data_IF_039951008916
#
_entry.id   IF_039951008916
#
_cell.length_a   1.000
_cell.length_b   1.000
_cell.length_c   1.000
_cell.angle_alpha   90.00
_cell.angle_beta   90.00
_cell.angle_gamma   90.00
#
_symmetry.space_group_name_H-M   'P 1'
#
loop_
_entity.id
_entity.type
_entity.pdbx_description
1 polymer ?
#
# COMPACT_ATOMS: atom_id res chain seq x y z
N UNK A 1 10.50 1.72 -86.80
CA UNK A 1 11.12 0.60 -86.25
C UNK A 1 12.05 0.55 -85.15
N UNK A 2 13.00 0.95 -84.96
CA UNK A 2 13.60 1.27 -83.61
C UNK A 2 12.57 1.20 -82.34
N UNK A 3 12.40 2.37 -82.39
CA UNK A 3 11.22 2.65 -81.25
C UNK A 3 10.28 2.06 -80.79
N UNK A 4 9.45 1.40 -81.84
CA UNK A 4 8.43 0.38 -81.39
C UNK A 4 8.77 -0.89 -81.08
N UNK A 5 10.30 -0.96 -81.24
CA UNK A 5 10.82 -2.50 -80.84
C UNK A 5 10.91 -2.56 -79.31
N UNK A 6 11.20 -1.04 -78.97
CA UNK A 6 11.56 -1.08 -77.42
C UNK A 6 10.79 -0.81 -76.78
N UNK A 7 9.66 -0.17 -77.38
CA UNK A 7 8.56 -0.15 -76.39
C UNK A 7 7.67 -1.58 -76.39
N UNK A 8 7.89 -2.36 -77.07
CA UNK A 8 7.76 -3.74 -77.13
C UNK A 8 8.16 -4.60 -76.13
N UNK A 9 9.50 -4.42 -76.29
CA UNK A 9 10.65 -5.06 -75.16
C UNK A 9 10.36 -4.73 -73.89
N UNK A 10 10.02 -3.42 -73.73
CA UNK A 10 9.31 -3.36 -72.18
C UNK A 10 8.82 -3.50 -71.38
N UNK A 11 7.87 -4.38 -72.24
CA UNK A 11 6.31 -5.22 -71.83
C UNK A 11 6.64 -6.60 -71.89
N UNK A 12 7.66 -6.71 -71.75
CA UNK A 12 8.55 -8.14 -71.47
C UNK A 12 9.39 -8.34 -70.37
N UNK A 13 9.10 -9.29 -69.26
CA UNK A 13 9.29 -9.05 -68.12
C UNK A 13 11.29 -9.52 -68.32
N UNK A 14 12.10 -8.36 -69.18
CA UNK A 14 13.54 -8.67 -69.22
C UNK A 14 14.27 -9.05 -68.07
N UNK A 15 14.81 -9.98 -67.59
CA UNK A 15 16.00 -9.76 -66.22
C UNK A 15 17.09 -8.66 -66.50
N UNK A 16 18.21 -8.61 -65.48
CA UNK A 16 18.60 -7.36 -65.25
C UNK A 16 19.86 -8.04 -66.17
N UNK A 17 19.96 -9.08 -66.12
CA UNK A 17 21.43 -9.54 -67.58
C UNK A 17 21.26 -9.39 -68.65
N UNK A 18 20.00 -9.89 -68.74
CA UNK A 18 18.73 -10.14 -70.26
C UNK A 18 19.08 -7.93 -70.88
N UNK A 19 18.52 -7.50 -70.08
CA UNK A 19 18.58 -6.18 -70.10
C UNK A 19 20.19 -5.08 -70.43
N UNK A 20 21.09 -5.92 -69.95
CA UNK A 20 22.49 -5.17 -70.08
C UNK A 20 23.04 -5.96 -71.54
N UNK A 21 22.91 -7.47 -71.59
CA UNK A 21 23.35 -7.90 -72.76
C UNK A 21 22.53 -7.01 -74.17
N UNK A 22 21.39 -6.71 -74.29
CA UNK A 22 20.48 -6.26 -75.45
C UNK A 22 20.61 -5.00 -75.28
N UNK A 23 21.14 -4.15 -74.03
CA UNK A 23 21.27 -2.84 -74.49
C UNK A 23 22.58 -2.81 -74.73
N UNK A 24 23.90 -3.69 -74.88
CA UNK A 24 25.46 -3.58 -75.59
C UNK A 24 24.55 -3.70 -77.32
N UNK A 25 23.36 -4.59 -77.31
CA UNK A 25 23.82 -5.43 -78.72
C UNK A 25 22.91 -4.22 -79.43
N UNK A 26 22.56 -3.44 -78.86
CA UNK A 26 21.47 -2.50 -79.44
C UNK A 26 22.13 -1.12 -79.41
N UNK A 27 22.88 -0.51 -78.48
CA UNK A 27 23.53 0.55 -78.12
C UNK A 27 22.24 1.29 -77.10
N UNK A 28 21.82 0.55 -75.77
CA UNK A 28 20.78 1.40 -75.17
C UNK A 28 21.16 1.50 -73.93
N UNK A 29 22.16 2.55 -73.62
CA UNK A 29 22.84 2.54 -72.57
C UNK A 29 22.06 3.34 -71.39
N UNK A 30 20.66 3.73 -71.88
CA UNK A 30 19.70 4.06 -70.64
C UNK A 30 18.89 2.28 -69.85
N UNK A 31 19.50 1.84 -70.32
CA UNK A 31 18.78 0.30 -69.38
C UNK A 31 19.99 -0.21 -68.69
N UNK A 32 21.44 -0.24 -69.11
CA UNK A 32 22.41 -0.21 -68.08
C UNK A 32 22.31 0.16 -67.00
N UNK A 33 22.43 0.76 -66.80
CA UNK A 33 22.48 1.91 -65.23
C UNK A 33 21.48 1.50 -64.39
N UNK A 34 20.27 0.91 -64.74
CA UNK A 34 18.97 0.56 -63.67
C UNK A 34 19.13 -1.07 -63.72
N UNK A 35 19.80 -1.56 -64.88
CA UNK A 35 19.81 -3.24 -64.69
C UNK A 35 21.43 -3.62 -64.02
N UNK A 36 22.39 -2.44 -64.16
CA UNK A 36 23.28 -2.67 -62.96
C UNK A 36 23.10 -2.70 -61.28
N UNK A 37 22.13 -1.72 -61.21
CA UNK A 37 21.44 -1.37 -59.49
C UNK A 37 20.88 -2.27 -59.28
N UNK A 38 19.97 -2.85 -60.26
CA UNK A 38 19.31 -4.17 -59.75
C UNK A 38 19.96 -5.32 -59.36
N UNK A 39 20.86 -5.50 -60.07
CA UNK A 39 21.85 -6.95 -59.80
C UNK A 39 22.57 -6.52 -58.57
N UNK A 40 23.20 -5.11 -58.58
CA UNK A 40 24.28 -5.07 -57.43
C UNK A 40 23.13 -5.16 -56.17
N UNK A 41 21.93 -4.48 -55.97
CA UNK A 41 20.89 -4.87 -54.82
C UNK A 41 20.85 -6.21 -54.30
N UNK A 42 20.87 -6.96 -55.70
CA UNK A 42 19.82 -8.51 -55.38
C UNK A 42 21.04 -9.18 -54.48
N UNK A 43 19.89 -9.68 -53.92
CA UNK A 43 20.36 -11.03 -53.25
C UNK A 43 21.15 -12.09 -53.24
N UNK A 44 21.01 -13.04 -54.28
CA UNK A 44 21.63 -14.09 -54.85
C UNK A 44 22.77 -13.62 -55.68
N UNK A 45 23.54 -14.85 -55.64
CA UNK A 45 25.12 -14.54 -56.10
C UNK A 45 24.72 -14.49 -57.35
N UNK A 46 25.58 -13.67 -58.15
CA UNK A 46 26.18 -13.95 -59.90
C UNK A 46 26.34 -15.27 -60.51
N UNK A 47 25.95 -16.11 -60.76
CA UNK A 47 25.88 -17.57 -61.06
C UNK A 47 27.35 -17.34 -62.55
N UNK A 48 28.03 -18.23 -62.87
CA UNK A 48 29.18 -18.63 -63.64
C UNK A 48 28.69 -17.87 -64.94
N UNK A 49 27.53 -18.11 -65.80
CA UNK A 49 26.93 -17.91 -66.74
C UNK A 49 26.24 -16.46 -66.53
N UNK A 50 26.15 -16.20 -65.47
CA UNK A 50 25.85 -14.35 -65.56
C UNK A 50 27.31 -13.73 -65.85
N UNK A 51 28.28 -14.35 -65.31
CA UNK A 51 29.17 -13.57 -65.53
C UNK A 51 30.31 -13.33 -66.83
N UNK A 52 29.43 -14.40 -67.57
CA UNK A 52 29.95 -14.69 -68.61
C UNK A 52 29.43 -14.01 -69.64
N UNK A 53 28.31 -13.84 -69.12
CA UNK A 53 27.63 -12.70 -70.40
C UNK A 53 27.86 -11.11 -69.89
N UNK A 54 27.92 -10.56 -68.71
CA UNK A 54 28.34 -9.61 -68.23
C UNK A 54 30.00 -9.12 -69.03
N UNK A 55 30.99 -10.42 -68.93
CA UNK A 55 32.39 -10.27 -68.84
C UNK A 55 32.86 -10.03 -67.82
N UNK A 56 34.22 -10.25 -68.00
CA UNK A 56 35.25 -9.58 -67.03
C UNK A 56 35.17 -8.49 -66.43
N UNK A 57 35.46 -7.45 -66.75
CA UNK A 57 35.09 -5.88 -66.44
C UNK A 57 34.12 -5.52 -65.60
N UNK A 58 32.34 -5.83 -66.09
CA UNK A 58 31.59 -5.51 -66.00
C UNK A 58 30.97 -6.63 -64.89
N UNK A 59 31.75 -7.73 -64.62
CA UNK A 59 31.69 -8.17 -63.44
C UNK A 59 32.64 -8.14 -62.31
N UNK A 60 33.43 -7.35 -62.09
CA UNK A 60 34.40 -7.34 -61.59
C UNK A 60 33.82 -6.10 -60.78
N UNK A 61 33.16 -5.18 -61.43
CA UNK A 61 32.83 -3.18 -61.49
C UNK A 61 31.47 -4.24 -60.05
N UNK A 62 30.90 -4.94 -60.50
CA UNK A 62 29.68 -5.30 -60.02
C UNK A 62 29.72 -6.14 -58.77
N UNK A 63 31.24 -6.69 -58.14
CA UNK A 63 31.12 -7.43 -57.20
C UNK A 63 32.12 -6.99 -56.38
N UNK A 64 32.32 -5.71 -56.96
CA UNK A 64 32.88 -4.41 -55.77
C UNK A 64 31.30 -3.29 -55.19
N UNK A 65 30.32 -3.36 -56.41
CA UNK A 65 29.49 -2.67 -56.26
C UNK A 65 28.48 -3.52 -54.41
N UNK A 66 28.58 -4.61 -55.00
CA UNK A 66 27.86 -5.72 -54.60
C UNK A 66 28.27 -5.83 -53.01
N UNK A 67 29.49 -5.67 -52.99
CA UNK A 67 29.88 -5.54 -51.63
C UNK A 67 30.20 -4.32 -51.14
N UNK A 68 30.29 -3.04 -51.61
CA UNK A 68 29.91 -2.14 -50.76
C UNK A 68 28.35 -1.75 -49.98
N UNK A 69 27.28 -2.53 -50.62
CA UNK A 69 26.09 -2.44 -50.89
C UNK A 69 25.90 -3.13 -49.38
N UNK A 70 26.59 -4.25 -49.22
CA UNK A 70 26.39 -5.48 -48.39
C UNK A 70 27.42 -4.95 -46.94
N UNK A 71 28.78 -4.07 -47.21
CA UNK A 71 29.18 -3.70 -46.07
C UNK A 71 28.03 -2.45 -45.51
N UNK A 72 27.55 -1.76 -46.47
CA UNK A 72 26.42 -0.56 -45.82
C UNK A 72 25.13 -1.08 -45.26
N UNK A 73 25.01 -2.53 -45.81
CA UNK A 73 23.45 -3.04 -45.02
C UNK A 73 23.96 -3.05 -43.39
N UNK A 74 25.20 -4.25 -44.04
CA UNK A 74 25.98 -4.93 -42.52
C UNK A 74 26.38 -3.75 -41.22
N UNK A 75 26.60 -2.60 -41.64
CA UNK A 75 26.95 -1.25 -40.68
C UNK A 75 25.93 -0.93 -40.18
N UNK A 76 24.32 -0.58 -41.05
CA UNK A 76 22.88 0.02 -40.63
C UNK A 76 22.70 -0.87 -40.26
N UNK A 77 22.86 -2.57 -39.94
CA UNK A 77 22.04 -3.75 -39.72
C UNK A 77 22.15 -3.28 -38.34
N UNK A 78 24.26 -3.12 -38.01
CA UNK A 78 24.90 -3.28 -36.50
C UNK A 78 24.61 -2.14 -35.84
N UNK A 79 24.50 -0.99 -36.30
CA UNK A 79 24.23 0.10 -35.64
C UNK A 79 22.77 0.14 -35.31
N UNK A 80 21.23 -0.57 -36.00
CA UNK A 80 20.16 -0.58 -35.27
C UNK A 80 19.87 -1.13 -34.55
N UNK A 81 20.61 -2.76 -34.61
CA UNK A 81 20.77 -3.95 -33.39
C UNK A 81 21.46 -2.78 -32.32
N UNK A 82 22.77 -1.91 -32.44
CA UNK A 82 22.66 -1.67 -31.62
C UNK A 82 22.21 -0.31 -30.28
N UNK A 83 21.62 -0.38 -31.24
CA UNK A 83 20.47 1.27 -30.93
C UNK A 83 19.20 0.34 -30.51
N UNK A 84 18.64 -0.99 -30.86
CA UNK A 84 17.53 -1.25 -30.12
C UNK A 84 17.98 -2.37 -29.02
N UNK A 85 19.24 -2.60 -28.49
CA UNK A 85 19.96 -3.01 -27.60
C UNK A 85 19.97 -2.05 -26.15
N UNK A 86 20.56 -0.86 -26.43
CA UNK A 86 20.48 -0.12 -25.95
C UNK A 86 19.15 0.65 -25.38
N UNK A 87 17.79 0.41 -26.36
CA UNK A 87 16.78 1.12 -26.10
C UNK A 87 16.37 -0.19 -24.70
N UNK A 88 16.48 -1.38 -25.10
CA UNK A 88 15.53 -2.56 -24.71
C UNK A 88 16.44 -2.68 -23.02
N UNK A 89 17.53 -1.88 -22.99
CA UNK A 89 18.33 -1.78 -21.40
C UNK A 89 17.89 -0.89 -20.74
N UNK A 90 17.53 0.31 -21.30
CA UNK A 90 17.22 1.33 -20.53
C UNK A 90 15.58 1.09 -20.18
N UNK A 91 14.75 0.50 -21.14
CA UNK A 91 13.36 0.31 -20.84
C UNK A 91 13.30 -0.38 -19.56
N UNK A 92 14.09 -1.95 -19.75
CA UNK A 92 14.42 -2.65 -18.70
C UNK A 92 14.70 -1.95 -17.10
N UNK A 93 15.58 -1.56 -17.50
CA UNK A 93 16.22 -0.30 -16.26
C UNK A 93 15.15 0.26 -15.59
N UNK A 94 14.29 1.05 -15.98
CA UNK A 94 13.29 1.85 -16.29
C UNK A 94 12.27 1.11 -15.17
N UNK A 95 12.27 -0.37 -15.95
CA UNK A 95 10.60 -0.48 -15.41
C UNK A 95 11.79 -1.39 -14.20
N UNK A 96 12.47 -1.92 -13.82
CA UNK A 96 12.99 -2.09 -12.73
C UNK A 96 12.94 -1.31 -11.57
N UNK A 97 13.59 0.15 -11.69
CA UNK A 97 13.38 1.13 -10.83
C UNK A 97 11.71 1.67 -10.13
N UNK A 98 11.10 1.71 -11.47
CA UNK A 98 10.12 2.32 -10.68
C UNK A 98 9.14 1.09 -9.93
N UNK A 99 9.04 -0.45 -10.07
CA UNK A 99 8.85 -1.43 -9.44
C UNK A 99 9.51 -1.13 -7.82
N UNK A 100 10.99 -1.47 -8.47
CA UNK A 100 11.24 -1.16 -7.31
C UNK A 100 11.01 -0.21 -5.93
N UNK A 101 10.89 1.31 -6.28
CA UNK A 101 9.97 2.40 -6.06
C UNK A 101 8.73 2.52 -5.64
N UNK A 102 8.06 1.60 -6.45
CA UNK A 102 6.37 1.28 -5.70
C UNK A 102 6.56 0.63 -4.73
N UNK A 103 7.82 -0.74 -4.98
CA UNK A 103 7.31 -2.19 -3.45
C UNK A 103 7.80 -1.36 -2.23
N UNK A 104 8.88 -0.34 -2.73
CA UNK A 104 9.28 0.57 -1.08
C UNK A 104 8.58 1.38 -0.56
N UNK A 105 7.80 2.46 -1.40
CA UNK A 105 6.79 2.55 -0.94
C UNK A 105 5.16 2.37 -0.26
N UNK A 106 5.00 1.34 -1.20
CA UNK A 106 4.00 0.33 -0.55
C UNK A 106 4.07 -0.20 0.77
N UNK A 107 5.33 -0.63 1.37
CA UNK A 107 6.26 -1.29 2.32
C UNK A 107 6.23 0.08 3.56
N UNK A 108 6.62 1.06 2.90
CA UNK A 108 7.03 2.43 4.13
C UNK A 108 5.46 2.85 4.57
N UNK A 109 4.59 2.83 3.54
CA UNK A 109 3.13 3.15 3.82
C UNK A 109 2.26 2.15 4.71
N UNK A 110 2.70 0.91 4.69
CA UNK A 110 1.87 -0.43 5.31
C UNK A 110 2.77 -0.29 6.84
N UNK A 111 4.26 -0.01 6.81
CA UNK A 111 5.03 0.34 8.24
C UNK A 111 4.90 1.08 8.78
N UNK A 112 3.90 2.68 8.65
CA UNK A 112 3.72 3.08 9.19
C UNK A 112 2.39 3.52 9.42
N UNK A 113 1.40 2.74 8.45
CA UNK A 113 -0.28 2.33 8.86
C UNK A 113 -0.17 1.32 10.26
N UNK A 114 0.75 0.18 10.23
CA UNK A 114 0.76 -0.02 11.41
C UNK A 114 1.24 0.53 12.50
N UNK A 115 2.08 0.86 12.50
CA UNK A 115 2.92 2.01 13.50
C UNK A 115 1.68 2.85 14.40
N UNK A 116 1.14 3.57 13.48
CA UNK A 116 0.31 4.80 13.49
C UNK A 116 -0.69 3.34 14.61
N UNK A 117 -1.76 2.53 13.95
CA UNK A 117 -2.75 1.72 14.66
C UNK A 117 -2.29 1.66 16.24
N UNK A 118 -0.87 0.52 16.17
CA UNK A 118 -0.32 0.30 17.00
C UNK A 118 -0.56 1.32 18.35
N UNK A 119 -0.01 2.52 18.35
CA UNK A 119 0.10 3.82 18.94
C UNK A 119 -1.29 4.13 19.15
N UNK A 120 -2.20 4.18 18.40
CA UNK A 120 -3.69 4.40 18.44
C UNK A 120 -4.22 3.47 19.41
N UNK A 121 -4.47 2.01 19.44
CA UNK A 121 -4.97 0.95 20.34
C UNK A 121 -4.34 0.64 21.66
N UNK A 122 -2.62 1.09 21.80
CA UNK A 122 -2.10 1.39 23.08
C UNK A 122 -2.56 2.70 23.85
N UNK A 123 -2.94 3.75 23.56
CA UNK A 123 -3.32 4.66 23.76
C UNK A 123 -4.77 4.71 24.62
N UNK A 124 -5.49 4.50 23.16
CA UNK A 124 -7.16 3.65 24.04
C UNK A 124 -6.96 3.25 24.94
N UNK A 125 -6.42 2.09 25.07
CA UNK A 125 -6.59 0.84 26.11
C UNK A 125 -5.85 1.75 27.36
N UNK A 126 -4.49 2.37 27.22
CA UNK A 126 -4.37 2.92 28.23
C UNK A 126 -5.04 3.97 29.13
N UNK A 127 -5.92 4.70 28.20
CA UNK A 127 -7.14 5.15 28.37
C UNK A 127 -8.50 5.00 29.20
N UNK A 128 -8.54 3.67 28.67
CA UNK A 128 -9.83 2.63 29.24
C UNK A 128 -9.17 2.19 30.42
N UNK A 129 -8.09 2.12 30.94
CA UNK A 129 -7.69 1.51 32.23
C UNK A 129 -7.76 2.48 33.46
N UNK A 130 -7.24 3.83 33.23
CA UNK A 130 -7.05 4.77 34.26
C UNK A 130 -8.30 4.91 34.25
N UNK A 131 -9.56 5.09 32.93
CA UNK A 131 -11.02 5.20 33.63
C UNK A 131 -11.59 4.32 34.23
N UNK A 132 -11.62 3.06 33.92
CA UNK A 132 -12.20 1.90 34.68
C UNK A 132 -11.66 2.00 36.38
N UNK A 133 -9.69 2.37 36.76
CA UNK A 133 -9.26 2.15 37.87
C UNK A 133 -9.86 3.49 38.44
N UNK A 134 -10.25 4.50 37.79
CA UNK A 134 -10.84 6.05 38.61
C UNK A 134 -11.78 5.52 39.13
N UNK A 135 -13.01 4.87 38.04
CA UNK A 135 -14.68 4.78 38.23
C UNK A 135 -14.46 3.71 39.56
N UNK A 136 -13.95 2.61 39.44
CA UNK A 136 -13.74 1.60 40.53
C UNK A 136 -13.29 2.02 42.04
N UNK A 137 -12.80 3.02 42.38
CA UNK A 137 -12.05 3.65 43.18
C UNK A 137 -12.49 4.38 43.91
N UNK A 138 -13.50 5.61 42.86
CA UNK A 138 -14.32 6.70 43.46
C UNK A 138 -15.49 5.50 43.84
N UNK A 139 -16.37 4.47 43.42
CA UNK A 139 -17.10 3.83 43.61
C UNK A 139 -16.76 2.63 45.19
N UNK A 140 -15.87 2.50 45.46
CA UNK A 140 -14.96 1.65 46.36
C UNK A 140 -15.19 2.78 47.99
N UNK A 141 -14.73 4.16 47.27
CA UNK A 141 -14.59 5.55 48.43
C UNK A 141 -16.37 5.82 49.03
N UNK A 142 -16.80 5.96 47.95
CA UNK A 142 -18.40 6.39 48.24
C UNK A 142 -19.06 4.94 49.08
N UNK A 143 -18.68 3.89 48.07
CA UNK A 143 -19.67 2.82 49.44
C UNK A 143 -18.90 2.74 51.20
N UNK A 144 -17.43 2.66 51.14
CA UNK A 144 -17.01 2.89 52.53
C UNK A 144 -17.11 4.14 53.10
N UNK A 145 -17.33 4.94 52.70
CA UNK A 145 -18.03 6.48 53.71
C UNK A 145 -19.67 6.29 54.06
N UNK A 146 -20.37 5.67 52.77
CA UNK A 146 -21.85 5.25 53.24
C UNK A 146 -21.88 4.10 53.90
N UNK A 147 -20.83 3.31 54.30
CA UNK A 147 -20.97 2.53 55.04
C UNK A 147 -20.80 2.56 56.59
N UNK A 148 -19.22 3.75 56.22
CA UNK A 148 -19.04 4.28 57.83
C UNK A 148 -20.20 5.06 58.59
N UNK A 149 -21.03 6.26 57.89
CA UNK A 149 -21.76 7.25 57.93
C UNK A 149 -23.11 6.12 58.43
N UNK A 150 -23.38 4.97 57.79
CA UNK A 150 -24.41 4.48 58.26
C UNK A 150 -24.21 3.30 59.59
N UNK A 151 -22.98 2.99 59.53
CA UNK A 151 -22.67 2.55 60.93
C UNK A 151 -22.63 3.59 62.43
N UNK A 152 -21.76 4.69 61.65
CA UNK A 152 -22.08 5.69 63.17
C UNK A 152 -23.27 6.10 63.24
N UNK A 153 -23.82 6.36 62.42
CA UNK A 153 -25.88 7.32 62.79
C UNK A 153 -26.36 6.18 63.91
N UNK A 154 -26.00 4.17 62.98
CA UNK A 154 -26.57 3.59 63.80
C UNK A 154 -26.28 3.26 65.44
N UNK A 155 -24.72 3.40 65.69
CA UNK A 155 -24.08 3.53 67.28
C UNK A 155 -24.71 4.80 67.65
N UNK A 156 -25.03 5.85 67.42
CA UNK A 156 -25.50 7.07 67.91
C UNK A 156 -26.93 7.12 68.27
N UNK A 157 -27.31 6.56 67.56
CA UNK A 157 -29.26 6.67 68.02
C UNK A 157 -29.22 5.07 68.85
N UNK A 158 -28.39 4.06 68.67
CA UNK A 158 -28.55 3.11 69.91
C UNK A 158 -27.78 3.64 71.34
N UNK A 159 -27.16 4.48 71.59
CA UNK A 159 -26.52 5.33 72.50
C UNK A 159 -27.63 6.64 73.11
N UNK A 160 -28.43 6.86 72.12
CA UNK A 160 -29.61 7.46 72.56
C UNK A 160 -30.36 7.30 73.00
N UNK A 161 -30.87 6.10 72.43
CA UNK A 161 -32.26 4.84 73.15
C UNK A 161 -32.15 4.38 74.43
N UNK A 162 -30.59 3.74 74.42
CA UNK A 162 -30.05 3.22 75.91
C UNK A 162 -30.06 4.62 76.87
N UNK A 163 -29.54 5.99 76.82
CA UNK A 163 -29.25 6.82 77.80
C UNK A 163 -30.92 7.64 77.83
N UNK A 164 -31.80 7.11 76.93
CA UNK A 164 -33.22 7.84 77.03
C UNK A 164 -33.97 6.46 78.08
N UNK A 165 -33.59 5.55 77.80
CA UNK A 165 -34.16 4.43 78.51
C UNK A 165 -33.90 4.26 79.96
N UNK A 166 -32.42 4.89 79.81
CA UNK A 166 -31.58 4.56 81.31
C UNK A 166 -32.18 5.74 82.11
N UNK A 167 -32.62 6.89 81.40
CA UNK A 167 -32.74 8.16 82.64
C UNK A 167 -34.43 7.57 82.80
N UNK A 168 -35.32 7.32 81.66
CA UNK A 168 -36.83 6.99 82.39
C UNK A 168 -36.66 6.08 83.40
N UNK A 169 -36.14 5.05 83.04
CA UNK A 169 -36.14 3.74 84.11
C UNK A 169 -35.74 4.71 85.62
N UNK A 170 -34.54 5.34 85.56
CA UNK A 170 -34.35 5.96 86.77
C UNK A 170 -35.51 6.98 87.42
N UNK A 171 -36.32 7.67 86.53
CA UNK A 171 -37.08 8.49 87.05
C UNK A 171 -38.48 8.06 87.30
N UNK A 172 -38.63 6.79 86.76
CA UNK A 172 -39.72 6.02 87.21
C UNK A 172 -39.26 5.27 88.69
N UNK A 173 -38.25 4.77 89.09
CA UNK A 173 -37.77 4.43 90.51
C UNK A 173 -38.05 4.95 91.30
N UNK A 174 -37.35 6.48 91.11
CA UNK A 174 -37.44 7.53 91.52
C UNK A 174 -38.99 8.24 92.06
N UNK A 175 -39.93 8.06 91.36
CA UNK A 175 -40.87 8.50 91.47
C UNK A 175 -41.96 6.93 92.12
N UNK A 176 -41.76 5.93 91.88
CA UNK A 176 -42.43 4.68 92.94
C UNK A 176 -41.58 4.79 94.21
N UNK A 177 -40.03 5.69 94.72
CA UNK A 177 -39.73 5.56 95.49
C UNK A 177 -40.34 6.65 96.39
N UNK A 178 -40.42 7.62 95.74
CA UNK A 178 -41.28 8.53 96.49
C UNK A 178 -42.62 8.64 96.44
N UNK A 179 -43.65 7.52 95.60
CA UNK A 179 -45.11 7.67 96.06
C UNK A 179 -44.90 6.54 97.34
N UNK A 180 -43.96 5.69 97.31
CA UNK A 180 -43.95 4.97 98.25
C UNK A 180 -43.30 4.97 100.00
N UNK A 181 -42.59 5.52 99.57
CA UNK A 181 -42.38 6.95 100.77
C UNK A 181 -43.38 7.99 101.69
N UNK A 182 -44.25 8.36 100.48
CA UNK A 182 -45.47 9.63 100.75
C UNK A 182 -46.70 8.14 101.49
N UNK A 183 -46.81 7.11 100.76
CA UNK A 183 -47.33 6.09 101.26
C UNK A 183 -47.25 5.82 102.82
N UNK A 184 -45.77 5.23 103.17
CA UNK A 184 -45.98 5.29 104.16
C UNK A 184 -45.61 6.27 105.37
N UNK A 185 -45.31 7.71 105.12
CA UNK A 185 -45.69 8.72 106.07
C UNK A 185 -47.00 8.99 106.23
N UNK A 186 -47.88 9.01 105.08
CA UNK A 186 -49.42 8.57 105.37
C UNK A 186 -50.09 7.85 106.82
N UNK A 187 -49.69 6.20 106.20
CA UNK A 187 -50.08 5.27 107.15
C UNK A 187 -49.08 5.83 108.50
N UNK A 188 -47.89 6.11 108.48
CA UNK A 188 -47.49 6.46 109.77
C UNK A 188 -47.86 7.64 110.79
N UNK A 189 -48.48 8.28 109.84
CA UNK A 189 -49.29 9.50 110.55
C UNK A 189 -50.42 8.85 110.91
N UNK A 190 -51.63 8.79 109.95
CA UNK A 190 -52.27 7.61 110.20
C UNK A 190 -52.87 6.65 111.46
N UNK A 191 -51.30 5.93 111.84
CA UNK A 191 -51.58 5.27 113.22
C UNK A 191 -50.57 6.31 114.73
N UNK A 192 -50.42 7.52 113.99
CA UNK A 192 -50.20 8.04 115.35
C UNK A 192 -51.15 8.85 116.10
N UNK A 193 -52.19 9.05 115.28
CA UNK A 193 -53.65 9.39 115.13
C UNK A 193 -54.90 9.26 116.08
N UNK A 194 -54.09 7.90 115.62
CA UNK A 194 -55.09 6.89 116.37
C UNK A 194 -55.20 6.28 118.54
N UNK A 195 -54.10 7.14 118.99
CA UNK A 195 -53.97 6.98 120.14
C UNK A 195 -53.39 7.95 121.12
N UNK A 196 -54.29 9.03 120.96
CA UNK A 196 -54.61 10.13 122.26
C UNK A 196 -56.21 10.60 122.24
#
# INVERSE_FOLDING_TARGET
MRAFAIQHLEKVSLDAIQRIQLAREFGLSSWEDPAFKELSERESAITEEEAQVLGFATFAKLAQAREDVMLKKGKQLGEEEHKERVRKEQEEKAKKEAEAKAKKEAEDKAKKEAEAKAKKEAEEKAKREAEAKAKKEAEDKAKKEAEAKAKKEAEDKAKKEADEKAKKEAAEKAKKEADAKAKKDAEEKAKKEGKK
#
